data_IF_437443872683
#
_entry.id   IF_437443872683
#
_cell.length_a   1.000
_cell.length_b   1.000
_cell.length_c   1.000
_cell.angle_alpha   90.00
_cell.angle_beta   90.00
_cell.angle_gamma   90.00
#
_symmetry.space_group_name_H-M   'P 1'
#
loop_
_entity.id
_entity.type
_entity.pdbx_description
1 polymer ?
#
# COMPACT_ATOMS: atom_id res chain seq x y z
N UNK A 1 11.96 0.67 -10.81
CA UNK A 1 10.83 0.48 -11.73
C UNK A 1 9.99 1.78 -11.49
N UNK A 2 9.38 2.41 -12.29
CA UNK A 2 8.10 3.63 -12.15
C UNK A 2 6.74 2.48 -11.84
N UNK A 3 5.99 2.51 -10.64
CA UNK A 3 4.96 2.48 -10.33
C UNK A 3 3.93 3.35 -10.58
N UNK A 4 2.74 3.01 -11.41
CA UNK A 4 1.34 4.37 -11.30
C UNK A 4 1.07 4.24 -9.81
N UNK A 5 0.77 5.34 -9.37
CA UNK A 5 -0.31 5.67 -8.23
C UNK A 5 -1.68 5.59 -8.79
N UNK A 6 -2.75 4.68 -7.57
CA UNK A 6 -4.10 4.47 -8.61
C UNK A 6 -4.77 5.25 -7.58
N UNK A 7 -5.71 6.05 -8.05
CA UNK A 7 -6.64 6.74 -6.95
C UNK A 7 -7.81 6.57 -7.27
N UNK A 8 -8.73 5.61 -6.40
CA UNK A 8 -10.00 5.08 -7.18
C UNK A 8 -11.08 5.43 -5.65
N UNK A 9 -11.83 5.68 -5.48
CA UNK A 9 -12.99 5.51 -4.29
C UNK A 9 -12.20 6.50 -3.21
N UNK A 10 -11.04 7.17 -3.27
CA UNK A 10 -10.53 7.59 -2.08
C UNK A 10 -9.71 7.02 -1.90
N UNK A 11 -9.04 5.89 -2.22
CA UNK A 11 -8.20 5.22 -1.97
C UNK A 11 -6.91 5.42 -2.88
N UNK A 12 -5.69 5.65 -2.32
CA UNK A 12 -4.62 5.69 -3.35
C UNK A 12 -3.37 4.52 -2.76
N UNK A 13 -3.13 3.67 -4.31
CA UNK A 13 -2.01 2.41 -3.74
C UNK A 13 -1.82 2.44 -5.52
N UNK A 14 -0.79 1.23 -5.07
CA UNK A 14 -0.20 0.98 -6.57
C UNK A 14 -0.48 -0.49 -6.73
N UNK A 15 -0.14 -0.94 -7.90
CA UNK A 15 -0.55 -2.50 -7.86
C UNK A 15 0.31 -3.02 -8.83
N UNK A 16 0.31 -4.34 -8.62
CA UNK A 16 1.57 -5.23 -10.11
C UNK A 16 1.21 -6.54 -9.82
N UNK A 17 1.13 -7.15 -11.20
CA UNK A 17 1.14 -8.77 -11.17
C UNK A 17 -0.71 -9.24 -11.34
N UNK A 18 -0.69 -10.39 -11.73
CA UNK A 18 -2.15 -10.86 -11.90
C UNK A 18 -1.91 -12.14 -10.71
N UNK A 19 -3.38 -12.20 -10.64
CA UNK A 19 -3.57 -13.88 -9.65
C UNK A 19 -3.85 -13.17 -8.20
N UNK A 20 -3.88 -14.04 -7.14
CA UNK A 20 -4.59 -13.99 -5.48
C UNK A 20 -3.99 -12.84 -5.77
N UNK A 21 -4.97 -12.18 -4.20
CA UNK A 21 -4.48 -10.41 -3.53
C UNK A 21 -3.82 -10.91 -2.37
N UNK A 22 -2.22 -10.08 -2.67
CA UNK A 22 -1.14 -9.89 -1.89
C UNK A 22 -1.24 -8.28 -1.48
N UNK A 23 -1.38 -7.96 0.01
CA UNK A 23 -1.73 -6.86 0.70
C UNK A 23 -0.62 -6.35 1.48
N UNK A 24 0.59 -5.31 0.35
CA UNK A 24 1.58 -5.06 1.59
C UNK A 24 1.78 -3.49 2.04
N UNK A 25 1.62 -3.61 3.62
CA UNK A 25 1.30 -2.40 4.50
C UNK A 25 2.68 -2.17 4.66
N UNK A 26 2.73 -0.43 4.61
CA UNK A 26 3.93 -0.34 5.12
C UNK A 26 4.03 0.43 6.58
N UNK A 27 5.06 0.93 6.72
CA UNK A 27 4.81 1.43 8.33
C UNK A 27 4.82 3.10 8.42
N UNK A 28 5.60 3.47 9.70
CA UNK A 28 6.17 5.07 9.32
C UNK A 28 7.35 5.25 8.53
N UNK A 29 7.45 6.20 7.44
CA UNK A 29 8.57 6.43 6.46
C UNK A 29 8.69 5.46 5.78
N UNK A 30 7.86 4.35 5.88
CA UNK A 30 7.58 3.47 4.27
C UNK A 30 7.63 4.21 2.88
N UNK A 31 8.03 3.61 2.28
CA UNK A 31 8.56 4.28 0.67
C UNK A 31 8.40 3.23 0.03
N UNK A 32 7.87 3.37 -1.79
CA UNK A 32 7.63 2.47 -2.72
C UNK A 32 9.15 1.86 -2.65
N UNK A 33 10.00 2.54 -2.58
CA UNK A 33 11.85 1.95 -2.97
C UNK A 33 11.71 0.92 -1.79
N UNK A 34 11.22 1.01 -0.69
CA UNK A 34 11.13 -0.01 0.48
C UNK A 34 10.45 -2.33 -0.44
N UNK A 35 10.01 -1.86 -1.25
CA UNK A 35 8.78 -3.25 -1.78
C UNK A 35 9.63 -3.62 -3.03
N UNK A 36 10.26 -2.65 -3.91
CA UNK A 36 10.57 -2.85 -5.10
C UNK A 36 11.05 -4.61 -5.57
N UNK A 37 11.96 -5.11 -4.44
CA UNK A 37 12.03 -6.58 -4.71
C UNK A 37 11.35 -7.49 -4.36
N UNK A 38 10.58 -6.97 -3.50
CA UNK A 38 9.37 -7.92 -3.10
C UNK A 38 7.76 -7.72 -4.05
N UNK A 39 7.45 -7.00 -4.50
CA UNK A 39 7.07 -7.07 -6.06
C UNK A 39 7.78 -7.60 -6.69
N UNK A 40 8.92 -7.57 -7.25
CA UNK A 40 9.41 -8.52 -8.31
C UNK A 40 9.03 -9.81 -8.12
N UNK A 41 9.43 -10.19 -6.96
CA UNK A 41 9.56 -11.71 -6.40
C UNK A 41 7.95 -12.63 -6.49
N UNK A 42 7.09 -11.53 -6.40
CA UNK A 42 5.43 -12.28 -6.30
C UNK A 42 4.89 -11.83 -7.57
N UNK A 43 5.02 -10.55 -8.13
CA UNK A 43 4.13 -10.09 -9.41
C UNK A 43 3.96 -11.16 -9.90
N UNK A 44 4.48 -12.24 -10.60
CA UNK A 44 4.13 -13.31 -11.42
C UNK A 44 3.24 -14.76 -10.83
N UNK A 45 2.96 -14.38 -9.87
CA UNK A 45 1.98 -15.76 -9.05
C UNK A 45 0.81 -14.57 -8.16
N UNK A 46 0.64 -12.96 -7.65
CA UNK A 46 0.41 -12.59 -7.62
C UNK A 46 -0.01 -11.08 -7.44
N UNK A 47 -1.60 -10.55 -7.59
CA UNK A 47 -1.41 -9.32 -7.55
C UNK A 47 -1.43 -8.57 -6.59
N UNK A 48 -0.17 -8.12 -6.62
CA UNK A 48 -0.14 -7.12 -5.25
C UNK A 48 -0.73 -5.74 -5.38
N UNK A 49 -0.76 -5.17 -4.44
CA UNK A 49 -1.49 -4.38 -3.93
C UNK A 49 -0.30 -3.42 -2.60
N UNK A 50 -0.35 -2.33 -3.04
CA UNK A 50 0.27 -1.80 -2.20
C UNK A 50 -0.24 -0.14 -1.91
N UNK A 51 -1.24 -0.11 -0.66
CA UNK A 51 -2.04 0.79 -0.24
C UNK A 51 -1.08 1.48 0.57
N UNK A 52 -1.24 3.19 -0.01
CA UNK A 52 -0.24 4.62 0.77
C UNK A 52 -1.05 4.92 2.03
N UNK A 53 -0.61 4.67 3.07
CA UNK A 53 -1.71 4.73 4.25
C UNK A 53 -1.66 5.80 4.60
N UNK A 54 -3.33 6.56 4.81
CA UNK A 54 -2.98 8.05 5.51
C UNK A 54 -2.15 8.71 6.97
N UNK A 55 -1.20 8.06 7.22
CA UNK A 55 -0.57 8.38 8.36
C UNK A 55 -0.27 9.70 8.62
N UNK A 56 0.06 10.71 7.92
CA UNK A 56 0.38 12.09 7.95
C UNK A 56 -0.53 12.55 7.67
N UNK A 57 -1.67 11.98 6.95
CA UNK A 57 -2.98 13.34 7.06
C UNK A 57 -4.29 13.12 7.99
N UNK A 58 -4.33 11.70 8.64
CA UNK A 58 -5.26 11.63 9.96
C UNK A 58 -4.59 12.91 10.94
N UNK A 59 -5.75 13.35 11.65
CA UNK A 59 -5.63 13.84 12.83
C UNK A 59 -4.94 13.61 14.18
N UNK A 60 -3.93 14.19 14.62
CA UNK A 60 -3.08 13.57 15.83
C UNK A 60 -4.13 12.73 16.83
N UNK A 61 -4.82 13.51 17.14
CA UNK A 61 -6.04 12.89 18.48
C UNK A 61 -6.72 11.61 18.20
N UNK A 62 -6.56 11.40 16.46
CA UNK A 62 -7.22 9.95 16.30
C UNK A 62 -6.61 8.92 15.04
N UNK A 63 -5.46 9.80 15.48
CA UNK A 63 -4.27 9.09 14.63
C UNK A 63 -4.09 7.61 15.63
N UNK A 64 -3.95 6.57 14.99
CA UNK A 64 -3.41 5.50 15.48
C UNK A 64 -3.92 3.74 14.86
N UNK A 65 -3.39 2.87 15.48
CA UNK A 65 -3.52 1.54 14.50
C UNK A 65 -5.11 1.33 14.40
N UNK A 66 -5.99 1.46 15.70
CA UNK A 66 -7.40 0.80 14.91
C UNK A 66 -8.10 2.14 14.23
N UNK A 67 -7.80 2.68 13.67
CA UNK A 67 -8.05 3.96 13.02
C UNK A 67 -7.25 3.57 11.46
N UNK A 68 -6.20 3.19 11.38
CA UNK A 68 -5.43 3.11 10.36
C UNK A 68 -6.15 1.60 9.91
N UNK A 69 -6.43 0.52 10.72
CA UNK A 69 -7.05 -1.02 10.42
C UNK A 69 -8.82 -0.58 9.73
N UNK A 70 -9.35 0.68 10.00
CA UNK A 70 -10.68 0.78 9.28
C UNK A 70 -10.60 1.17 7.96
N UNK A 71 -9.24 1.83 7.48
CA UNK A 71 -8.94 2.67 6.35
C UNK A 71 -9.15 1.19 5.46
N UNK A 72 -8.23 -0.09 5.95
CA UNK A 72 -8.09 -1.29 4.95
C UNK A 72 -9.69 -2.26 5.01
#
# INVERSE_FOLDING_TARGET
MTYQVIEEEGFKYIEAGKGEKLVLLHGLMGELSNWERVIEQFKDRYHVIIPILPIYDLPILTLGVKALSRYL
#
